data_IF_549566092699
#
_entry.id   IF_549566092699
#
_cell.length_a   1.000
_cell.length_b   1.000
_cell.length_c   1.000
_cell.angle_alpha   90.00
_cell.angle_beta   90.00
_cell.angle_gamma   90.00
#
_symmetry.space_group_name_H-M   'P 1'
#
loop_
_entity.id
_entity.type
_entity.pdbx_description
1 polymer ?
#
# COMPACT_ATOMS: atom_id res chain seq x y z
N UNK A 1 40.13 -15.72 9.56
CA UNK A 1 39.39 -14.16 9.29
C UNK A 1 37.99 -14.71 8.26
N UNK A 2 36.94 -14.81 8.86
CA UNK A 2 35.63 -15.26 8.15
C UNK A 2 35.07 -13.29 7.18
N UNK A 3 35.25 -13.20 6.32
CA UNK A 3 34.37 -12.50 5.90
C UNK A 3 32.61 -12.05 6.55
N UNK A 4 32.62 -11.10 6.37
CA UNK A 4 31.35 -10.26 7.46
C UNK A 4 30.78 -10.11 5.85
N UNK A 5 29.92 -11.23 5.75
CA UNK A 5 28.91 -11.14 4.31
C UNK A 5 27.89 -9.99 5.18
N UNK A 6 27.95 -8.47 4.92
CA UNK A 6 26.91 -7.42 5.47
C UNK A 6 26.21 -8.30 4.15
N UNK A 7 24.52 -8.67 4.67
CA UNK A 7 23.24 -8.75 4.30
C UNK A 7 23.27 -7.17 3.52
N UNK A 8 23.29 -6.21 2.81
CA UNK A 8 22.70 -5.78 2.27
C UNK A 8 21.05 -5.56 2.46
N UNK A 9 20.53 -4.88 3.75
CA UNK A 9 18.81 -4.84 3.77
C UNK A 9 18.51 -4.97 2.37
N UNK A 10 18.55 -5.45 1.27
CA UNK A 10 17.47 -5.26 -0.11
C UNK A 10 16.38 -4.46 0.41
N UNK A 11 16.52 -2.79 0.34
CA UNK A 11 15.66 -2.00 0.51
C UNK A 11 14.92 -1.86 -0.47
N UNK A 12 13.58 -2.22 0.24
CA UNK A 12 12.65 -3.20 -0.56
C UNK A 12 11.99 -1.91 -1.74
N UNK A 13 12.73 -2.10 -2.76
CA UNK A 13 11.68 -1.21 -3.81
C UNK A 13 10.53 -0.98 -4.02
N UNK A 14 10.26 0.59 -4.07
CA UNK A 14 8.81 0.71 -3.86
C UNK A 14 8.23 0.09 -4.74
N UNK A 15 6.98 -0.41 -4.30
CA UNK A 15 5.55 -1.32 -4.81
C UNK A 15 4.73 -0.66 -5.39
N UNK A 16 4.47 -0.70 -6.72
CA UNK A 16 2.58 -0.28 -6.75
C UNK A 16 1.75 -1.54 -6.51
N UNK A 17 0.36 -0.75 -5.64
CA UNK A 17 -0.62 -1.27 -5.16
C UNK A 17 -1.69 -0.86 -5.31
N UNK A 18 -2.97 -1.68 -4.77
CA UNK A 18 -4.06 -1.44 -4.89
C UNK A 18 -4.49 -1.12 -3.26
N UNK A 19 -5.25 0.03 -3.02
CA UNK A 19 -5.21 0.89 -1.82
C UNK A 19 -7.27 0.37 -1.55
N UNK A 20 -7.32 0.09 -1.05
CA UNK A 20 -8.81 0.12 0.00
C UNK A 20 -8.52 0.63 0.93
N UNK A 21 -9.54 2.05 1.42
CA UNK A 21 -9.46 2.92 2.60
C UNK A 21 -10.73 2.16 3.09
N UNK A 22 -11.52 1.24 2.99
CA UNK A 22 -12.60 0.23 3.68
C UNK A 22 -11.38 -0.71 4.47
N UNK A 23 -11.00 -1.20 3.59
CA UNK A 23 -10.17 -2.64 3.85
C UNK A 23 -10.98 -3.66 3.88
N UNK A 24 -12.40 -3.37 3.09
CA UNK A 24 -13.61 -4.49 3.32
C UNK A 24 -13.20 -5.05 1.99
N UNK A 25 -12.63 -4.43 0.81
CA UNK A 25 -12.67 -5.14 -0.61
C UNK A 25 -13.62 -4.98 -1.22
N UNK A 26 -14.94 -4.86 -0.77
CA UNK A 26 -16.12 -5.26 -1.20
C UNK A 26 -17.12 -3.62 -2.42
N UNK A 27 -16.10 -3.60 -3.37
CA UNK A 27 -16.84 -2.42 -4.67
C UNK A 27 -18.25 -2.60 -5.04
N UNK A 28 -19.25 -3.19 -3.88
CA UNK A 28 -20.42 -3.26 -4.56
C UNK A 28 -21.36 -1.64 -4.93
N UNK A 29 -20.36 -0.63 -4.00
CA UNK A 29 -21.01 0.43 -4.32
C UNK A 29 -20.28 1.62 -5.49
N UNK A 30 -19.28 0.60 -5.95
CA UNK A 30 -18.73 1.61 -7.60
C UNK A 30 -17.60 2.68 -7.27
N UNK A 31 -17.33 2.73 -6.44
CA UNK A 31 -15.84 2.79 -5.84
C UNK A 31 -14.92 2.33 -6.19
N UNK A 32 -14.30 2.38 -7.23
CA UNK A 32 -12.75 1.18 -7.90
C UNK A 32 -11.62 1.79 -6.39
N UNK A 33 -11.07 0.85 -6.32
CA UNK A 33 -9.90 1.06 -5.09
C UNK A 33 -8.52 2.10 -5.98
N UNK A 34 -7.81 2.42 -5.15
CA UNK A 34 -6.79 3.83 -5.34
C UNK A 34 -5.69 3.41 -6.39
N UNK A 35 -4.97 4.00 -6.32
CA UNK A 35 -3.66 3.36 -7.05
C UNK A 35 -2.96 4.42 -5.64
N UNK A 36 -1.84 3.51 -5.81
CA UNK A 36 -0.29 3.79 -4.77
C UNK A 36 0.69 3.05 -4.74
N UNK A 37 1.69 3.82 -4.46
CA UNK A 37 3.08 3.01 -4.29
C UNK A 37 3.40 2.64 -2.65
N UNK A 38 3.45 1.43 -2.44
CA UNK A 38 4.02 1.15 -1.29
C UNK A 38 5.58 1.72 -0.95
N UNK A 39 6.07 2.10 0.30
CA UNK A 39 7.30 2.81 0.50
C UNK A 39 7.86 1.48 1.64
N UNK A 40 7.53 1.46 2.50
CA UNK A 40 7.76 0.44 3.85
C UNK A 40 6.80 -0.05 4.66
N UNK A 41 7.38 -1.05 5.44
CA UNK A 41 6.24 -1.64 6.28
C UNK A 41 6.80 -1.37 7.94
N UNK A 42 5.72 -1.87 8.93
CA UNK A 42 6.12 -1.81 10.15
C UNK A 42 5.18 -2.41 10.50
N UNK A 43 5.70 -3.15 11.68
CA UNK A 43 4.51 -4.03 12.85
C UNK A 43 4.18 -2.99 13.79
N UNK A 44 2.40 -2.86 13.50
CA UNK A 44 1.80 -1.81 14.76
C UNK A 44 1.07 -2.75 15.52
N UNK A 45 1.16 -2.04 16.93
CA UNK A 45 -0.25 -2.56 17.96
C UNK A 45 -1.69 -2.32 17.51
N UNK A 46 -2.59 -2.86 17.15
CA UNK A 46 -3.84 -2.11 16.56
C UNK A 46 -4.89 -1.69 17.76
N UNK A 47 -5.73 -1.51 18.08
CA UNK A 47 -7.02 -1.08 19.02
C UNK A 47 -7.14 -2.43 19.49
N UNK A 48 -7.07 -2.38 21.01
CA UNK A 48 -6.94 -4.21 21.50
C UNK A 48 -5.61 -4.84 21.80
N UNK A 49 -4.27 -4.55 21.47
CA UNK A 49 -3.30 -5.18 21.46
C UNK A 49 -2.90 -6.26 20.65
N UNK A 50 -3.89 -6.31 19.41
CA UNK A 50 -3.51 -7.33 18.88
C UNK A 50 -2.28 -6.57 17.48
N UNK A 51 -1.53 -7.60 17.58
CA UNK A 51 -0.23 -7.27 16.20
C UNK A 51 -1.06 -7.28 15.50
N UNK A 52 -0.40 -6.03 14.29
CA UNK A 52 -1.04 -6.22 12.77
C UNK A 52 0.44 -5.43 12.22
N UNK A 53 0.08 -5.33 10.98
CA UNK A 53 1.92 -4.63 9.72
C UNK A 53 0.39 -3.26 9.20
N UNK A 54 1.17 -2.26 9.46
CA UNK A 54 1.30 -1.37 8.74
C UNK A 54 2.09 -1.23 7.61
N UNK A 55 1.36 -0.34 5.93
CA UNK A 55 2.32 -0.08 5.22
C UNK A 55 2.65 1.53 4.86
N UNK A 56 3.51 2.25 4.78
CA UNK A 56 3.45 3.32 4.30
C UNK A 56 3.41 3.73 2.87
N UNK A 57 2.08 4.55 2.59
CA UNK A 57 1.56 4.28 0.90
C UNK A 57 1.65 5.73 0.62
N UNK A 58 2.02 6.17 -0.66
CA UNK A 58 1.79 7.51 -1.48
C UNK A 58 0.33 6.61 -2.16
N UNK A 59 -0.52 7.57 -2.49
CA UNK A 59 -1.52 6.89 -3.04
C UNK A 59 -2.13 8.53 -3.50
N UNK A 60 -3.12 8.03 -4.65
CA UNK A 60 -3.77 9.19 -5.12
C UNK A 60 -5.38 9.05 -5.64
N UNK A 61 -5.62 9.82 -4.76
CA UNK A 61 -7.34 9.20 -5.46
C UNK A 61 -8.18 9.99 -6.88
N UNK A 62 -8.25 9.76 -7.68
CA UNK A 62 -8.89 10.41 -8.72
C UNK A 62 -10.38 10.01 -8.89
N UNK A 63 -10.88 11.44 -7.92
CA UNK A 63 -12.40 11.37 -7.77
C UNK A 63 -12.69 12.75 -8.33
N UNK A 64 -13.18 12.90 -10.28
CA UNK A 64 -13.53 14.17 -10.60
C UNK A 64 -12.59 15.01 -11.22
N UNK A 65 -13.51 15.78 -12.45
CA UNK A 65 -12.60 17.02 -13.10
C UNK A 65 -12.38 18.13 -11.62
N UNK A 66 -12.69 17.92 -10.17
CA UNK A 66 -12.95 19.20 -9.36
C UNK A 66 -12.07 18.95 -8.23
N UNK A 67 -10.98 17.96 -8.54
CA UNK A 67 -9.65 18.14 -8.02
C UNK A 67 -8.40 16.84 -7.78
N UNK A 68 -7.56 16.78 -7.89
CA UNK A 68 -6.58 15.87 -7.59
C UNK A 68 -6.21 15.77 -5.88
N UNK A 69 -6.24 14.72 -5.43
CA UNK A 69 -5.75 14.83 -4.44
C UNK A 69 -4.84 13.60 -4.02
N UNK A 70 -3.91 14.07 -3.14
CA UNK A 70 -2.60 13.00 -3.12
C UNK A 70 -2.51 12.81 -1.64
N UNK A 71 -2.06 11.58 -0.78
CA UNK A 71 -1.88 11.90 0.56
C UNK A 71 -0.60 10.72 0.77
N UNK A 72 0.16 10.83 1.82
CA UNK A 72 0.92 9.84 2.41
C UNK A 72 0.46 9.65 3.92
N UNK A 73 0.59 7.99 4.04
CA UNK A 73 0.04 8.18 5.31
C UNK A 73 0.24 6.57 5.72
N UNK A 74 -0.07 5.65 6.58
CA UNK A 74 0.30 4.68 7.10
C UNK A 74 -1.22 4.17 7.11
N UNK A 75 -1.21 2.74 6.56
CA UNK A 75 -2.52 2.01 5.78
C UNK A 75 -2.33 0.40 6.69
N UNK A 76 -3.64 -0.19 6.98
CA UNK A 76 -3.18 -1.63 7.27
C UNK A 76 -3.14 -2.63 6.27
N UNK A 77 -2.57 -3.54 6.30
CA UNK A 77 -1.90 -4.23 6.00
C UNK A 77 -3.08 -5.00 4.89
N UNK A 78 -4.25 -5.20 5.42
CA UNK A 78 -5.82 -5.20 5.03
C UNK A 78 -6.00 -4.65 3.88
N UNK A 79 -5.54 -3.22 4.04
CA UNK A 79 -6.18 -2.00 3.05
C UNK A 79 -5.15 -2.19 1.54
N UNK A 80 -4.25 -3.13 1.63
CA UNK A 80 -2.90 -3.00 0.62
C UNK A 80 -2.82 -4.53 0.18
N UNK A 81 -3.35 -4.26 -1.59
CA UNK A 81 -2.54 -5.28 -2.44
C UNK A 81 -1.58 -5.19 -3.28
N UNK A 82 -1.34 -5.98 -3.37
CA UNK A 82 -0.12 -6.09 -4.69
C UNK A 82 -0.52 -5.72 -6.39
N UNK A 83 -0.47 -4.48 -6.71
CA UNK A 83 -0.62 -4.69 -8.06
C UNK A 83 0.20 -5.73 -8.91
N UNK A 84 -0.20 -6.20 -9.94
CA UNK A 84 0.59 -7.07 -10.66
C UNK A 84 1.07 -6.48 -12.18
N UNK A 85 1.42 -7.20 -12.98
CA UNK A 85 1.98 -6.93 -14.30
C UNK A 85 0.26 -7.18 -15.51
N UNK A 86 -0.55 -7.42 -14.88
CA UNK A 86 -1.75 -7.85 -15.69
C UNK A 86 -3.04 -6.33 -15.41
N UNK A 87 -2.41 -5.85 -13.96
CA UNK A 87 -3.30 -4.48 -13.71
C UNK A 87 -2.77 -3.99 -14.51
N UNK A 88 -1.55 -3.46 -14.62
CA UNK A 88 -1.04 -2.06 -15.89
C UNK A 88 -1.74 -2.21 -17.49
N UNK A 89 -2.42 -2.66 -17.66
CA UNK A 89 -3.03 -2.87 -18.56
C UNK A 89 -4.54 -2.30 -18.76
N UNK A 90 -4.44 -0.67 -18.28
CA UNK A 90 -5.36 -0.04 -18.25
C UNK A 90 -5.73 0.61 -19.66
N UNK A 91 -6.88 0.18 -20.33
CA UNK A 91 -7.37 0.59 -21.71
C UNK A 91 -7.28 2.35 -21.76
#
# INVERSE_FOLDING_TARGET
>A
MGAAGGRERATALPRPVWIDSTGMWNHNGGRPPSVGILLEWRSSSHARGQPGWEGLVVWANSFSERGWSSGTTWMRAACIRPMTVADWKVP
#
